data_IF_242716927441
#
_entry.id   IF_242716927441
#
_cell.length_a   1.000
_cell.length_b   1.000
_cell.length_c   1.000
_cell.angle_alpha   90.00
_cell.angle_beta   90.00
_cell.angle_gamma   90.00
#
_symmetry.space_group_name_H-M   'P 1'
#
loop_
_entity.id
_entity.type
_entity.pdbx_description
1 polymer ?
#
# COMPACT_ATOMS: atom_id res chain seq x y z
N UNK A 1 -6.29 -33.37 8.10
CA UNK A 1 -6.46 -32.41 7.66
C UNK A 1 -4.94 -31.25 8.49
N UNK A 2 -4.65 -31.01 6.55
CA UNK A 2 -3.35 -30.10 6.91
C UNK A 2 -3.29 -28.26 6.31
N UNK A 3 -3.17 -27.39 7.98
CA UNK A 3 -3.28 -26.45 7.43
C UNK A 3 -2.61 -25.54 6.72
N UNK A 4 -2.64 -25.14 5.32
CA UNK A 4 -1.41 -24.68 4.57
C UNK A 4 -1.48 -22.98 4.88
N UNK A 5 -1.36 -22.71 5.83
CA UNK A 5 -0.50 -21.41 6.27
C UNK A 5 0.40 -21.23 7.11
N UNK A 6 1.70 -20.82 5.88
CA UNK A 6 2.82 -20.37 6.53
C UNK A 6 2.70 -19.13 7.43
N UNK A 7 2.77 -19.18 8.61
CA UNK A 7 2.24 -18.36 9.59
C UNK A 7 2.58 -16.95 9.17
N UNK A 8 1.87 -16.26 9.25
CA UNK A 8 1.91 -14.32 8.90
C UNK A 8 3.05 -14.28 10.26
N UNK A 9 3.68 -12.78 9.88
CA UNK A 9 4.89 -12.95 10.66
C UNK A 9 4.24 -12.01 11.98
N UNK A 10 4.86 -11.98 12.59
CA UNK A 10 4.40 -11.26 13.98
C UNK A 10 4.10 -9.20 13.72
N UNK A 11 4.64 -9.17 13.14
CA UNK A 11 4.01 -7.74 12.25
C UNK A 11 3.20 -7.44 11.98
N UNK A 12 2.79 -8.68 10.90
CA UNK A 12 1.12 -9.01 10.27
C UNK A 12 0.15 -9.16 11.04
N UNK A 13 0.50 -9.89 12.25
CA UNK A 13 -0.40 -10.26 13.06
C UNK A 13 -0.70 -9.35 13.92
N UNK A 14 -0.10 -7.96 14.32
CA UNK A 14 0.05 -6.91 15.16
C UNK A 14 -0.50 -6.09 13.94
N UNK A 15 -0.08 -5.63 13.33
CA UNK A 15 -1.35 -4.82 11.71
C UNK A 15 -2.39 -5.16 11.49
N UNK A 16 -2.77 -6.41 11.57
CA UNK A 16 -3.97 -7.43 11.24
C UNK A 16 -5.19 -6.62 12.41
N UNK A 17 -4.52 -6.78 13.94
CA UNK A 17 -5.02 -5.98 14.71
C UNK A 17 -5.60 -5.10 15.04
N UNK A 18 -4.90 -4.13 14.20
CA UNK A 18 -4.72 -2.50 14.45
C UNK A 18 -5.81 -2.33 13.68
N UNK A 19 -6.04 -3.05 12.41
CA UNK A 19 -7.07 -2.80 11.32
C UNK A 19 -8.04 -3.08 11.98
N UNK A 20 -8.59 -3.59 13.05
CA UNK A 20 -9.96 -4.17 13.45
C UNK A 20 -10.72 -3.41 14.04
N UNK A 21 -10.19 -2.13 14.25
CA UNK A 21 -10.16 -1.12 15.68
C UNK A 21 -10.30 0.32 15.45
N UNK A 22 -10.81 0.72 14.32
CA UNK A 22 -11.26 2.25 14.43
C UNK A 22 -10.48 3.28 12.91
N UNK A 23 -12.00 4.19 12.74
CA UNK A 23 -11.93 5.14 12.01
C UNK A 23 -10.93 6.36 12.10
N UNK A 24 -9.52 6.04 11.45
CA UNK A 24 -8.35 7.95 11.37
C UNK A 24 -8.55 7.73 10.03
N UNK A 25 -8.88 7.97 9.00
CA UNK A 25 -9.23 8.45 7.85
C UNK A 25 -8.32 10.15 7.43
N UNK A 26 -7.37 10.62 7.89
CA UNK A 26 -7.02 11.42 7.76
C UNK A 26 -5.31 10.88 7.23
N UNK A 27 -5.31 11.71 5.65
CA UNK A 27 -3.76 11.61 5.25
C UNK A 27 -2.69 11.86 5.73
N UNK A 28 -3.01 12.81 6.77
CA UNK A 28 -1.70 13.45 7.82
C UNK A 28 -1.53 12.27 8.70
N UNK A 29 -2.52 11.56 9.55
CA UNK A 29 -2.91 10.92 10.11
C UNK A 29 -2.53 9.06 9.77
N UNK A 30 -2.69 9.08 8.54
CA UNK A 30 -1.41 8.00 8.01
C UNK A 30 -0.20 7.99 7.64
N UNK A 31 0.41 9.72 6.85
CA UNK A 31 1.52 10.04 7.20
C UNK A 31 2.33 9.67 8.16
N UNK A 32 1.79 10.19 9.36
CA UNK A 32 2.58 9.77 10.71
C UNK A 32 2.45 8.20 11.19
N UNK A 33 1.53 7.77 10.77
CA UNK A 33 1.61 6.14 11.11
C UNK A 33 2.48 4.92 10.02
N UNK A 34 2.34 5.84 9.35
CA UNK A 34 2.95 5.11 7.76
C UNK A 34 4.56 4.45 7.88
N UNK A 35 4.68 3.40 7.59
CA UNK A 35 6.02 3.26 7.48
C UNK A 35 6.80 3.29 6.00
N UNK A 36 8.24 3.96 5.98
CA UNK A 36 8.33 4.26 4.98
C UNK A 36 8.60 2.73 3.84
N UNK A 37 8.34 3.71 2.58
CA UNK A 37 8.31 2.45 1.24
C UNK A 37 9.54 2.91 0.61
N UNK A 38 10.27 2.31 0.15
CA UNK A 38 11.12 2.54 -1.07
C UNK A 38 10.28 1.24 -2.46
N UNK A 39 10.09 2.71 -3.21
CA UNK A 39 9.73 2.27 -4.25
C UNK A 39 10.71 2.69 -5.61
N UNK A 40 10.81 1.92 -6.28
CA UNK A 40 12.39 0.92 -7.09
C UNK A 40 12.13 2.58 -8.32
N UNK A 41 13.17 2.34 -8.98
CA UNK A 41 13.19 4.05 -9.66
C UNK A 41 12.93 3.72 -10.95
N UNK A 42 12.91 2.11 -11.25
CA UNK A 42 12.37 1.55 -12.21
C UNK A 42 10.66 1.89 -12.33
N UNK A 43 10.01 2.06 -10.99
CA UNK A 43 8.65 1.62 -11.22
C UNK A 43 7.89 2.71 -11.94
N UNK A 44 7.01 2.56 -12.28
CA UNK A 44 6.62 3.48 -13.44
C UNK A 44 5.69 4.90 -12.25
N UNK A 45 6.30 5.01 -11.65
CA UNK A 45 5.27 5.81 -10.22
C UNK A 45 5.81 7.35 -10.43
N UNK A 46 5.09 8.42 -10.18
CA UNK A 46 5.41 9.61 -10.30
C UNK A 46 6.36 9.95 -9.49
N UNK A 47 7.74 10.99 -9.37
CA UNK A 47 8.74 11.66 -8.54
C UNK A 47 8.27 11.80 -7.41
N UNK A 48 8.87 11.94 -6.46
CA UNK A 48 8.98 11.86 -5.18
C UNK A 48 9.87 11.73 -4.35
N UNK A 49 9.59 12.31 -2.82
CA UNK A 49 10.62 12.61 -1.97
C UNK A 49 10.86 11.36 -0.96
N UNK A 50 9.46 10.64 -1.02
CA UNK A 50 9.45 9.75 0.00
C UNK A 50 7.95 9.12 -0.09
N UNK A 51 7.71 8.25 -0.07
CA UNK A 51 6.41 6.97 -0.16
C UNK A 51 6.31 6.30 1.49
N UNK A 52 4.71 6.37 2.05
CA UNK A 52 4.44 5.51 3.13
C UNK A 52 3.45 5.17 3.58
N UNK A 53 3.71 3.48 3.68
CA UNK A 53 2.51 2.88 3.92
C UNK A 53 1.88 3.08 5.10
N UNK A 54 0.58 2.95 5.30
CA UNK A 54 0.09 2.87 6.30
C UNK A 54 -1.32 1.69 6.80
N UNK A 55 -0.75 0.50 7.29
CA UNK A 55 -1.04 -0.14 7.09
C UNK A 55 -2.81 -0.46 8.00
N UNK A 56 -2.69 0.62 8.50
CA UNK A 56 -4.36 0.42 9.33
C UNK A 56 -5.27 1.16 8.36
N UNK A 57 -4.95 1.60 7.11
CA UNK A 57 -5.66 2.43 6.34
C UNK A 57 -5.71 2.12 4.82
N UNK A 58 -4.75 0.69 4.54
CA UNK A 58 -4.54 0.37 3.78
C UNK A 58 -4.44 1.51 2.53
N UNK A 59 -3.18 2.34 2.94
CA UNK A 59 -3.02 3.78 1.89
C UNK A 59 -1.23 3.79 1.96
N UNK A 60 -1.10 4.37 0.46
CA UNK A 60 0.44 4.63 0.34
C UNK A 60 0.17 6.21 0.25
N UNK A 61 0.77 7.11 1.29
CA UNK A 61 0.45 8.61 0.98
C UNK A 61 2.69 8.83 0.57
N UNK A 62 2.11 9.66 -0.09
CA UNK A 62 3.61 10.03 -1.40
C UNK A 62 3.82 11.67 -0.36
N UNK A 63 4.85 12.15 -0.16
CA UNK A 63 5.51 13.50 -0.16
C UNK A 63 6.51 14.21 -1.32
N UNK A 64 6.57 14.93 -1.78
CA UNK A 64 7.71 15.53 -2.32
C UNK A 64 7.65 17.36 -1.71
N UNK A 65 8.99 17.74 -1.61
CA UNK A 65 8.99 18.80 -0.50
C UNK A 65 8.54 18.52 0.08
N UNK A 66 7.93 20.00 0.90
CA UNK A 66 6.79 19.88 2.06
C UNK A 66 5.84 19.18 2.19
N UNK A 67 5.27 18.72 1.00
CA UNK A 67 4.16 18.78 0.46
C UNK A 67 3.47 17.06 0.45
N UNK A 68 2.11 16.54 0.86
CA UNK A 68 1.67 15.30 0.79
C UNK A 68 0.98 15.35 -0.37
N UNK A 69 1.21 14.71 -1.28
CA UNK A 69 1.11 14.69 -2.62
C UNK A 69 -0.34 14.13 -3.54
N UNK A 70 0.50 12.54 -2.87
CA UNK A 70 -0.72 11.47 -3.75
C UNK A 70 -1.19 10.22 -2.99
N UNK A 71 -2.15 9.96 -2.88
CA UNK A 71 -2.38 8.99 -2.00
C UNK A 71 -2.83 8.00 -2.95
N UNK A 72 -2.24 6.44 -2.91
CA UNK A 72 -2.95 5.35 -3.37
C UNK A 72 -3.20 4.36 -2.00
N UNK A 73 -4.67 3.81 -2.38
CA UNK A 73 -5.31 2.98 -1.78
C UNK A 73 -5.06 1.39 -2.33
N UNK A 74 -4.97 0.60 -1.01
CA UNK A 74 -4.08 -0.85 -2.12
C UNK A 74 -5.28 -1.79 -1.94
N UNK A 75 -6.35 -1.65 -1.54
CA UNK A 75 -7.43 -2.35 -1.34
C UNK A 75 -7.83 -2.54 -3.21
N UNK A 76 -8.29 -3.77 -3.63
CA UNK A 76 -7.88 -4.17 -4.60
C UNK A 76 -9.17 -3.09 -5.84
N UNK A 77 -9.97 -3.07 -5.28
CA UNK A 77 -11.10 -2.02 -5.88
C UNK A 77 -10.34 -0.48 -6.17
N UNK A 78 -9.58 0.25 -5.26
CA UNK A 78 -8.46 1.02 -5.72
C UNK A 78 -7.77 1.12 -6.63
N UNK A 79 -7.18 0.13 -6.86
CA UNK A 79 -5.91 -0.38 -7.89
C UNK A 79 -6.35 -0.53 -9.24
N UNK A 80 -7.08 1.08 -9.77
CA UNK A 80 -7.48 0.61 -11.16
C UNK A 80 -6.37 1.69 -12.48
N UNK A 81 -4.78 1.82 -11.74
CA UNK A 81 -3.84 2.14 -12.92
C UNK A 81 -2.52 1.57 -12.52
N UNK A 82 -2.05 1.42 -13.73
CA UNK A 82 -0.76 0.90 -13.43
C UNK A 82 0.59 1.47 -12.21
N UNK A 83 0.08 2.96 -12.15
CA UNK A 83 0.94 3.62 -10.64
C UNK A 83 0.26 2.36 -9.15
N UNK A 84 -0.87 2.36 -9.26
CA UNK A 84 -1.37 1.97 -8.08
C UNK A 84 -0.74 0.56 -8.11
N UNK A 85 -0.71 -0.18 -9.41
CA UNK A 85 -0.20 -1.59 -9.23
C UNK A 85 0.91 -1.56 -8.88
N UNK A 86 2.15 -0.82 -9.39
CA UNK A 86 3.35 -0.55 -8.91
C UNK A 86 3.80 -0.52 -7.55
N UNK A 87 3.07 0.98 -6.80
CA UNK A 87 3.23 1.09 -5.66
C UNK A 87 2.70 -0.30 -4.62
N UNK A 88 1.51 -0.99 -4.98
CA UNK A 88 1.30 -1.98 -4.23
C UNK A 88 2.37 -3.56 -4.35
N UNK A 89 2.59 -3.17 -5.52
CA UNK A 89 4.01 -4.00 -5.81
C UNK A 89 5.40 -4.12 -4.62
N UNK A 90 5.73 -3.05 -4.88
CA UNK A 90 7.04 -2.56 -3.59
C UNK A 90 6.29 -2.79 -1.99
N UNK A 91 5.33 -2.31 -1.86
CA UNK A 91 4.45 -2.73 -0.64
C UNK A 91 4.47 -4.27 -0.24
N UNK A 92 4.42 -5.01 -0.96
CA UNK A 92 3.89 -6.54 -1.28
C UNK A 92 5.45 -7.10 -0.93
N UNK A 93 6.15 -6.72 -1.46
CA UNK A 93 7.66 -6.84 -1.71
C UNK A 93 8.50 -7.07 -0.63
N UNK A 94 8.49 -5.53 0.56
CA UNK A 94 8.55 -4.76 1.19
C UNK A 94 8.06 -5.28 2.51
N UNK A 95 7.31 -5.76 2.37
CA UNK A 95 6.14 -6.05 3.89
C UNK A 95 5.31 -7.07 3.91
N UNK A 96 5.91 -7.87 2.83
CA UNK A 96 5.36 -9.69 2.53
C UNK A 96 3.89 -9.63 2.31
N UNK A 97 2.84 -8.55 2.35
CA UNK A 97 2.07 -8.29 1.60
C UNK A 97 0.95 -8.90 0.39
N UNK A 98 -0.43 -8.84 0.12
CA UNK A 98 -0.38 -9.72 -1.12
C UNK A 98 -1.91 -8.53 -1.73
N UNK A 99 -1.57 -7.29 -2.16
CA UNK A 99 -2.35 -6.59 -2.12
C UNK A 99 -2.39 -6.98 -4.38
N UNK A 100 -1.74 -7.42 -4.34
CA UNK A 100 -2.26 -7.33 -5.69
C UNK A 100 -2.47 -8.90 -6.48
N UNK A 101 -2.51 -9.69 -5.25
CA UNK A 101 -3.47 -10.75 -5.80
C UNK A 101 -4.57 -10.99 -5.94
N UNK A 102 -5.24 -10.00 -5.48
CA UNK A 102 -6.44 -9.51 -6.08
C UNK A 102 -7.16 -8.72 -7.15
N UNK A 103 -6.41 -8.16 -7.80
CA UNK A 103 -6.34 -7.17 -8.79
C UNK A 103 -7.06 -7.46 -10.22
N UNK A 104 -8.25 -7.26 -10.13
CA UNK A 104 -9.26 -7.19 -11.58
C UNK A 104 -8.32 -6.70 -12.25
N UNK A 105 -8.11 -7.46 -13.89
CA UNK A 105 -7.61 -6.81 -14.78
C UNK A 105 -8.56 -6.51 -15.36
N UNK A 106 -9.76 -6.05 -15.13
CA UNK A 106 -11.04 -5.37 -15.80
C UNK A 106 -11.33 -4.11 -15.57
N UNK A 107 -10.49 -3.87 -13.85
CA UNK A 107 -10.68 -2.65 -13.30
C UNK A 107 -9.44 -2.26 -13.80
N UNK A 108 -8.58 -2.42 -14.77
CA UNK A 108 -7.33 -1.58 -14.86
C UNK A 108 -7.30 -0.73 -16.61
N UNK A 109 -7.25 0.89 -15.95
CA UNK A 109 -7.14 1.57 -17.07
C UNK A 109 -5.96 1.05 -18.13
N UNK A 110 -6.70 1.43 -19.06
CA UNK A 110 -5.69 1.12 -20.32
C UNK A 110 -4.27 2.33 -20.43
N UNK A 111 -2.67 2.05 -20.18
CA UNK A 111 -1.57 3.07 -19.92
C UNK A 111 -2.25 4.31 -21.49
N UNK A 112 -2.64 5.58 -21.24
CA UNK A 112 -2.37 6.22 -22.36
C UNK A 112 -1.37 7.21 -22.03
#
# INVERSE_FOLDING_TARGET
>A
MSSKYRGSTEHADRMLRIRGTGPTASVIGSWNRGLRVEIPDAAPVPRHDEARYDAQSAVVVFRRESTLTTVYGLDAEHLTNIHGVAVAAAVDAQFGTSYRSNIDPQNLEEAR
#
